data_IF_941605136986
#
_entry.id   IF_941605136986
#
_cell.length_a   1.000
_cell.length_b   1.000
_cell.length_c   1.000
_cell.angle_alpha   90.00
_cell.angle_beta   90.00
_cell.angle_gamma   90.00
#
_symmetry.space_group_name_H-M   'P 1'
#
loop_
_entity.id
_entity.type
_entity.pdbx_description
1 polymer ?
#
# COMPACT_ATOMS: atom_id res chain seq x y z
N UNK A 1 11.68 1.37 -32.03
CA UNK A 1 11.17 1.58 -30.89
C UNK A 1 10.78 0.78 -30.32
N UNK A 2 10.96 -0.28 -29.67
CA UNK A 2 10.34 -1.49 -28.80
C UNK A 2 9.91 -1.45 -27.28
N UNK A 3 8.89 -0.92 -26.84
CA UNK A 3 7.96 -0.58 -25.85
C UNK A 3 7.81 -1.93 -25.08
N UNK A 4 8.91 -2.29 -24.53
CA UNK A 4 8.62 -3.43 -23.47
C UNK A 4 7.32 -3.57 -22.85
N UNK A 5 6.30 -4.98 -22.84
CA UNK A 5 5.40 -4.93 -22.18
C UNK A 5 5.35 -5.04 -20.95
N UNK A 6 4.94 -4.54 -19.77
CA UNK A 6 4.84 -4.05 -18.11
C UNK A 6 5.17 -5.23 -18.01
N UNK A 7 5.79 -5.84 -16.59
CA UNK A 7 6.18 -6.96 -16.41
C UNK A 7 4.94 -7.21 -15.52
N UNK A 8 4.28 -8.56 -16.09
CA UNK A 8 3.07 -8.98 -14.92
C UNK A 8 3.61 -9.28 -13.39
N UNK A 9 2.95 -8.16 -12.82
CA UNK A 9 2.96 -8.52 -11.37
C UNK A 9 2.54 -9.50 -10.91
N UNK A 10 3.36 -10.47 -10.29
CA UNK A 10 2.80 -11.75 -9.86
C UNK A 10 1.53 -11.71 -9.05
N UNK A 11 -0.02 -11.15 -9.97
CA UNK A 11 -1.08 -11.55 -9.20
C UNK A 11 -1.26 -13.10 -9.08
N UNK A 12 -0.79 -13.65 -7.28
CA UNK A 12 -1.08 -15.06 -7.09
C UNK A 12 -2.73 -14.48 -7.00
N UNK A 13 -3.20 -15.56 -7.69
CA UNK A 13 -4.92 -15.33 -7.49
C UNK A 13 -5.22 -16.00 -5.99
N UNK A 14 -5.13 -15.11 -4.94
CA UNK A 14 -5.72 -15.17 -3.87
C UNK A 14 -7.09 -15.46 -4.06
N UNK A 15 -7.42 -16.35 -4.63
CA UNK A 15 -9.14 -16.99 -4.21
C UNK A 15 -8.78 -17.58 -2.81
N UNK A 16 -9.19 -16.54 -2.05
CA UNK A 16 -10.15 -17.35 -0.95
C UNK A 16 -11.27 -15.63 -0.88
N UNK A 17 -12.51 -16.08 -0.29
CA UNK A 17 -13.66 -14.94 -0.83
C UNK A 17 -13.46 -14.11 0.13
N UNK A 18 -12.82 -13.96 1.51
CA UNK A 18 -12.91 -13.02 3.11
C UNK A 18 -11.66 -12.71 2.89
N UNK A 19 -10.43 -11.85 2.04
CA UNK A 19 -9.16 -11.53 1.86
C UNK A 19 -9.47 -10.51 1.90
N UNK A 20 -9.32 -9.34 2.02
CA UNK A 20 -8.96 -7.81 1.81
C UNK A 20 -8.05 -7.49 1.72
N UNK A 21 -7.32 -6.49 0.39
CA UNK A 21 -6.44 -5.72 0.19
C UNK A 21 -6.48 -4.50 -0.19
N UNK A 22 -5.25 -3.75 -0.04
CA UNK A 22 -4.96 -2.18 -0.17
C UNK A 22 -3.52 -2.94 -0.89
N UNK A 23 -3.42 -2.53 -2.12
CA UNK A 23 -2.21 -1.60 -2.93
C UNK A 23 -1.70 -0.06 -2.91
N UNK A 24 -0.59 0.36 -3.00
CA UNK A 24 -0.52 1.87 -3.03
C UNK A 24 0.71 1.98 -3.73
N UNK A 25 0.91 2.88 -4.86
CA UNK A 25 2.38 2.84 -5.00
C UNK A 25 2.49 4.31 -5.37
N UNK A 26 4.10 4.65 -4.76
CA UNK A 26 4.24 5.90 -5.62
C UNK A 26 5.54 5.96 -6.15
N UNK A 27 5.78 7.06 -7.08
CA UNK A 27 6.93 6.76 -7.54
C UNK A 27 7.69 7.92 -6.84
N UNK A 28 8.95 7.81 -6.65
CA UNK A 28 9.74 8.63 -5.71
C UNK A 28 11.07 8.96 -6.52
N UNK A 29 11.10 9.95 -6.41
CA UNK A 29 12.71 10.73 -7.39
C UNK A 29 13.62 11.32 -5.94
N UNK A 30 14.54 10.92 -5.71
CA UNK A 30 15.68 10.87 -4.51
C UNK A 30 16.82 11.06 -5.30
N UNK A 31 17.70 11.74 -4.73
CA UNK A 31 19.50 11.42 -4.41
C UNK A 31 19.64 10.56 -3.77
N UNK A 32 18.97 10.09 -2.31
CA UNK A 32 19.24 9.07 -1.75
C UNK A 32 19.59 7.50 -1.96
N UNK A 33 18.68 7.39 -3.48
CA UNK A 33 18.56 6.02 -4.05
C UNK A 33 20.11 5.39 -4.77
N UNK A 34 20.95 6.07 -4.67
CA UNK A 34 22.01 5.77 -5.08
C UNK A 34 23.42 6.18 -4.69
N UNK A 35 23.16 7.03 -3.37
CA UNK A 35 24.61 7.84 -2.81
C UNK A 35 24.90 8.78 -3.71
N UNK A 36 25.08 9.50 -4.79
CA UNK A 36 25.30 9.98 -5.81
C UNK A 36 24.68 10.97 -5.90
N UNK A 37 24.89 12.08 -6.40
CA UNK A 37 24.67 13.44 -6.72
C UNK A 37 23.65 13.68 -7.80
N UNK A 38 22.95 12.64 -8.41
CA UNK A 38 21.97 12.40 -9.39
C UNK A 38 21.07 11.99 -8.97
N UNK A 39 19.92 12.30 -9.12
CA UNK A 39 18.57 11.52 -8.95
C UNK A 39 17.80 10.66 -9.94
N UNK A 40 17.61 9.34 -9.12
CA UNK A 40 17.36 8.36 -9.53
C UNK A 40 15.91 8.25 -9.00
N UNK A 41 14.47 7.49 -9.67
CA UNK A 41 13.58 6.81 -10.06
C UNK A 41 13.30 5.93 -9.08
N UNK A 42 12.30 5.43 -8.37
CA UNK A 42 12.06 4.52 -8.11
C UNK A 42 10.51 3.89 -7.84
N UNK A 43 9.86 3.18 -7.74
CA UNK A 43 8.42 2.79 -7.31
C UNK A 43 8.39 2.21 -5.53
N UNK A 44 7.54 2.70 -4.82
CA UNK A 44 7.41 2.23 -3.60
C UNK A 44 5.92 1.90 -3.70
N UNK A 45 6.02 0.04 -3.61
CA UNK A 45 5.02 -0.37 -3.61
C UNK A 45 4.36 -0.91 -2.33
N UNK A 46 3.41 -0.97 -1.87
CA UNK A 46 3.05 -1.06 -0.71
C UNK A 46 2.37 -2.38 -0.62
N UNK A 47 1.83 -3.44 0.12
CA UNK A 47 0.65 -4.38 0.31
C UNK A 47 0.15 -4.54 1.40
N UNK A 48 -1.21 -4.47 1.47
CA UNK A 48 -1.18 -4.55 2.84
C UNK A 48 -2.74 -5.91 2.37
N UNK A 49 -2.84 -6.76 3.40
CA UNK A 49 -3.79 -7.67 3.35
C UNK A 49 -4.59 -8.23 4.88
N UNK A 50 -6.02 -8.23 4.79
CA UNK A 50 -6.12 -8.46 6.18
C UNK A 50 -7.67 -9.40 5.62
N UNK A 51 -7.59 -10.51 6.87
CA UNK A 51 -9.35 -11.16 6.80
C UNK A 51 -10.14 -10.39 6.86
N UNK A 52 -11.00 -10.27 5.89
CA UNK A 52 -12.26 -9.36 5.89
C UNK A 52 -13.32 -9.97 6.46
N UNK A 53 -13.91 -10.03 8.07
CA UNK A 53 -15.05 -10.48 8.52
C UNK A 53 -16.17 -9.01 8.44
N UNK A 54 -16.71 -9.99 7.86
CA UNK A 54 -18.44 -9.49 7.29
C UNK A 54 -19.05 -8.59 9.12
N UNK A 55 -18.90 -9.46 10.01
CA UNK A 55 -19.70 -8.47 10.85
C UNK A 55 -18.87 -7.28 12.02
N UNK A 56 -17.67 -7.31 11.53
CA UNK A 56 -16.75 -6.48 11.86
C UNK A 56 -16.41 -5.63 11.81
N UNK A 57 -17.54 -4.48 10.72
CA UNK A 57 -16.74 -3.28 10.23
C UNK A 57 -15.73 -2.12 11.38
N UNK A 58 -15.92 -2.64 12.19
CA UNK A 58 -15.23 -1.29 13.62
C UNK A 58 -14.22 -2.39 13.99
N UNK A 59 -14.03 -3.37 14.21
CA UNK A 59 -12.68 -4.00 14.87
C UNK A 59 -11.60 -4.10 13.44
N UNK A 60 -10.50 -3.77 14.61
CA UNK A 60 -9.15 -4.32 14.05
C UNK A 60 -8.70 -5.56 13.62
N UNK A 61 -8.70 -5.72 12.40
CA UNK A 61 -7.95 -6.83 11.57
C UNK A 61 -6.51 -7.24 12.04
N UNK A 62 -5.91 -8.40 11.90
CA UNK A 62 -4.71 -8.43 12.32
C UNK A 62 -4.32 -8.62 10.58
N UNK A 63 -3.07 -7.52 9.95
CA UNK A 63 -3.07 -7.04 8.96
C UNK A 63 -1.58 -8.00 8.46
N UNK A 64 -0.81 -8.30 7.27
CA UNK A 64 0.16 -8.74 6.79
C UNK A 64 0.31 -7.27 5.78
N UNK A 65 1.49 -6.25 6.29
CA UNK A 65 2.10 -5.06 5.52
C UNK A 65 3.52 -5.41 4.85
N UNK A 66 3.57 -5.58 3.84
CA UNK A 66 4.74 -5.17 2.93
C UNK A 66 4.67 -4.08 2.14
N UNK A 67 6.53 -3.70 2.15
CA UNK A 67 6.56 -2.37 1.77
C UNK A 67 7.86 -3.18 0.26
N UNK A 68 7.97 -2.95 -0.80
CA UNK A 68 9.82 -3.26 -1.56
C UNK A 68 9.39 -1.91 -2.87
N UNK A 69 10.79 -1.27 -3.26
CA UNK A 69 10.95 -0.45 -3.44
C UNK A 69 11.80 -1.49 -5.26
N UNK A 70 10.75 -0.90 -6.29
CA UNK A 70 11.58 -1.39 -7.48
C UNK A 70 12.23 -0.21 -8.16
N UNK A 71 13.67 -0.48 -8.07
CA UNK A 71 14.52 0.49 -9.19
C UNK A 71 14.86 -0.71 -10.38
N UNK A 72 14.46 0.01 -11.64
CA UNK A 72 15.07 -0.50 -12.92
C UNK A 72 14.42 -2.01 -12.55
N UNK A 73 13.72 -2.56 -12.07
CA UNK A 73 13.43 -3.90 -12.11
C UNK A 73 14.30 -4.82 -10.81
N UNK A 74 15.01 -4.34 -9.61
CA UNK A 74 15.66 -4.60 -8.77
C UNK A 74 14.69 -4.32 -7.62
N UNK A 75 14.03 -5.25 -7.34
CA UNK A 75 13.31 -5.07 -6.13
C UNK A 75 13.70 -5.35 -4.58
N UNK A 76 13.32 -4.41 -3.93
CA UNK A 76 14.39 -4.52 -2.17
C UNK A 76 12.62 -3.97 -1.44
N UNK A 77 12.94 -5.83 -0.77
CA UNK A 77 11.59 -5.67 0.30
C UNK A 77 12.38 -4.70 1.49
N UNK A 78 11.21 -3.69 2.57
CA UNK A 78 12.06 -3.09 3.79
C UNK A 78 10.92 -3.40 4.32
N UNK A 79 11.97 -3.74 5.52
CA UNK A 79 11.23 -4.31 6.80
C UNK A 79 10.51 -2.77 7.41
N UNK A 80 9.76 -3.64 7.29
CA UNK A 80 8.31 -2.96 7.87
C UNK A 80 7.68 -3.72 9.39
N UNK A 81 7.19 -2.88 10.59
CA UNK A 81 7.01 -3.45 11.92
C UNK A 81 5.99 -4.07 11.43
N UNK A 82 5.60 -5.14 12.30
CA UNK A 82 4.60 -5.35 11.99
C UNK A 82 2.96 -4.66 12.15
N UNK A 83 2.50 -4.71 10.80
CA UNK A 83 1.12 -4.33 10.95
C UNK A 83 0.32 -4.92 12.32
N UNK A 84 -0.13 -4.26 13.45
CA UNK A 84 -1.02 -5.24 13.98
C UNK A 84 -2.54 -5.12 13.73
N UNK A 85 -3.13 -3.83 13.45
CA UNK A 85 -4.43 -3.45 12.95
C UNK A 85 -4.82 -2.47 11.99
N UNK A 86 -6.06 -3.02 11.20
CA UNK A 86 -6.28 -2.20 10.41
C UNK A 86 -7.82 -1.82 10.92
N UNK A 87 -7.93 -0.36 10.84
CA UNK A 87 -9.16 -0.12 11.06
C UNK A 87 -10.10 0.40 9.38
N UNK A 88 -11.33 -0.09 9.11
CA UNK A 88 -11.84 0.27 7.57
C UNK A 88 -12.94 0.96 8.28
N UNK A 89 -13.24 2.39 7.83
CA UNK A 89 -14.61 3.24 8.13
C UNK A 89 -15.51 3.67 6.61
N UNK A 90 -16.45 2.72 6.44
CA UNK A 90 -16.94 3.47 5.26
C UNK A 90 -18.38 4.46 5.42
N UNK A 91 -18.16 5.32 4.88
CA UNK A 91 -19.10 6.71 4.95
C UNK A 91 -19.81 6.99 3.33
N UNK A 92 -21.00 6.53 3.04
CA UNK A 92 -21.16 6.66 2.18
C UNK A 92 -20.20 6.73 0.56
N UNK A 93 -19.87 8.03 -0.27
CA UNK A 93 -19.25 8.22 -0.92
C UNK A 93 -17.37 6.96 -0.66
N UNK A 94 -17.28 7.49 1.00
CA UNK A 94 -16.01 8.01 1.18
C UNK A 94 -15.49 6.06 1.49
N UNK A 95 -14.12 5.76 1.77
CA UNK A 95 -13.43 4.25 2.68
C UNK A 95 -11.98 5.41 2.89
N UNK A 96 -12.34 5.07 4.33
CA UNK A 96 -11.26 5.33 5.12
C UNK A 96 -10.29 4.06 5.64
N UNK A 97 -9.09 3.76 5.36
CA UNK A 97 -8.43 2.79 6.29
C UNK A 97 -7.14 3.36 6.74
N UNK A 98 -7.12 2.78 7.78
CA UNK A 98 -6.15 3.25 9.12
C UNK A 98 -5.44 1.77 9.54
N UNK A 99 -4.11 1.69 8.81
CA UNK A 99 -3.19 0.70 9.24
C UNK A 99 -2.54 0.70 10.34
N UNK A 100 -2.39 0.68 11.43
CA UNK A 100 -1.35 1.16 13.19
C UNK A 100 -0.70 -0.34 13.16
N UNK A 101 1.02 0.42 13.58
CA UNK A 101 2.10 -0.79 14.32
C UNK A 101 1.20 -1.46 15.74
N UNK A 102 1.98 -2.86 15.87
CA UNK A 102 1.70 -3.04 17.51
C UNK A 102 2.01 -2.24 18.55
N UNK A 103 2.32 -0.85 18.46
CA UNK A 103 2.81 -0.04 19.46
C UNK A 103 1.82 1.23 19.19
N UNK A 104 0.84 1.02 18.34
CA UNK A 104 -0.16 2.13 18.02
C UNK A 104 0.23 3.66 17.43
N UNK A 105 1.66 2.92 16.24
CA UNK A 105 2.22 3.87 15.67
C UNK A 105 1.40 3.76 14.16
N UNK A 106 0.94 4.96 13.22
CA UNK A 106 0.34 4.97 12.54
C UNK A 106 1.42 4.94 11.13
N UNK A 107 0.88 3.48 10.59
CA UNK A 107 1.63 3.40 9.22
C UNK A 107 1.37 3.69 8.10
N UNK A 108 0.19 4.16 7.69
CA UNK A 108 -0.76 4.30 6.47
C UNK A 108 -2.16 4.34 6.99
N UNK A 109 -2.23 5.81 6.30
CA UNK A 109 -3.42 6.07 5.98
C UNK A 109 -4.09 6.40 4.72
N UNK A 110 -5.21 5.43 4.20
CA UNK A 110 -5.74 6.28 2.89
C UNK A 110 -7.09 6.70 3.31
N UNK A 111 -7.88 7.39 2.29
CA UNK A 111 -8.92 7.72 1.21
C UNK A 111 -9.24 7.07 0.16
N UNK A 112 -10.33 6.80 0.16
CA UNK A 112 -10.88 6.24 -1.52
C UNK A 112 -12.01 6.94 -1.41
N UNK A 113 -12.28 8.03 -2.53
CA UNK A 113 -13.75 8.12 -2.98
C UNK A 113 -14.09 7.04 -4.24
N UNK A 114 -15.31 6.67 -3.79
CA UNK A 114 -15.96 5.61 -5.12
C UNK A 114 -14.61 4.63 -5.62
N UNK A 115 -14.14 4.28 -4.90
CA UNK A 115 -13.24 3.57 -5.03
C UNK A 115 -11.60 4.14 -5.87
N UNK A 116 -11.75 5.35 -6.02
CA UNK A 116 -10.25 5.94 -5.92
C UNK A 116 -9.58 6.55 -5.07
N UNK A 117 -8.63 6.29 -5.09
CA UNK A 117 -7.44 6.89 -3.84
C UNK A 117 -7.44 8.37 -3.83
N UNK A 118 -8.08 9.14 -3.33
CA UNK A 118 -7.94 10.62 -2.65
C UNK A 118 -6.77 10.98 -1.61
N UNK A 119 -6.75 10.27 -0.85
CA UNK A 119 -6.17 10.78 -0.21
C UNK A 119 -4.79 9.79 0.58
N UNK A 120 -3.27 9.81 0.60
CA UNK A 120 -2.53 8.88 1.29
C UNK A 120 -1.14 9.25 2.10
N UNK A 121 -1.36 9.02 3.00
CA UNK A 121 -0.17 9.14 3.76
C UNK A 121 0.57 7.68 4.35
N UNK A 122 2.11 7.98 4.28
CA UNK A 122 2.58 6.31 4.92
C UNK A 122 3.72 6.49 5.83
N UNK A 123 4.36 5.31 6.86
CA UNK A 123 5.55 6.06 6.71
C UNK A 123 6.48 5.11 6.37
N UNK A 124 6.11 4.56 5.48
CA UNK A 124 6.64 3.11 4.79
C UNK A 124 7.98 3.93 4.08
N UNK A 125 8.00 5.38 3.46
CA UNK A 125 9.20 5.92 2.48
C UNK A 125 10.20 6.33 3.84
N UNK A 126 9.82 6.79 5.00
CA UNK A 126 10.49 7.19 6.12
C UNK A 126 11.23 5.86 6.72
N UNK A 127 10.55 4.77 6.51
CA UNK A 127 11.06 3.15 7.63
C UNK A 127 12.18 2.75 6.13
N UNK A 128 11.74 3.21 5.04
CA UNK A 128 12.58 2.65 3.95
C UNK A 128 13.74 3.65 3.71
N UNK A 129 14.16 4.74 4.49
CA UNK A 129 15.29 5.76 4.38
C UNK A 129 15.18 6.25 2.94
N UNK A 130 13.96 6.57 2.73
CA UNK A 130 14.14 7.50 1.44
C UNK A 130 13.52 8.79 1.91
N UNK A 131 14.67 9.65 2.78
CA UNK A 131 14.59 10.91 3.30
C UNK A 131 14.84 12.08 1.93
N UNK A 132 13.95 12.97 1.55
CA UNK A 132 14.04 14.33 1.13
C UNK A 132 14.03 13.59 -0.49
N UNK A 133 12.94 14.13 -1.14
CA UNK A 133 12.66 13.48 -2.52
C UNK A 133 11.19 14.26 -3.06
N UNK A 134 11.25 14.14 -4.48
CA UNK A 134 9.54 14.60 -5.50
C UNK A 134 9.08 13.47 -5.13
N UNK A 135 7.49 13.09 -4.83
CA UNK A 135 6.95 11.98 -4.24
C UNK A 135 5.76 12.71 -5.27
N UNK A 136 5.52 11.78 -6.14
CA UNK A 136 4.18 11.96 -7.37
C UNK A 136 2.84 11.41 -6.59
N UNK A 137 1.65 11.88 -6.89
CA UNK A 137 0.86 11.46 -6.25
C UNK A 137 0.52 9.71 -6.01
N UNK A 138 0.41 9.24 -4.74
CA UNK A 138 0.15 8.24 -4.94
C UNK A 138 -1.08 7.07 -5.89
N UNK A 139 -1.02 6.36 -6.43
CA UNK A 139 -2.20 5.48 -6.88
C UNK A 139 -2.28 4.20 -5.48
N UNK A 140 -3.55 4.13 -6.14
CA UNK A 140 -3.81 3.10 -4.98
C UNK A 140 -5.01 2.19 -5.36
N UNK A 141 -5.29 0.95 -5.06
CA UNK A 141 -6.23 0.02 -5.28
C UNK A 141 -6.89 -0.66 -4.28
N UNK A 142 -8.18 -0.58 -3.75
CA UNK A 142 -9.06 -0.93 -2.38
C UNK A 142 -9.56 -2.28 -2.86
N UNK A 143 -9.18 -3.26 -2.71
CA UNK A 143 -10.53 -4.23 -2.76
C UNK A 143 -10.69 -4.72 -1.33
N UNK A 144 -12.53 -4.54 -1.53
CA UNK A 144 -13.22 -5.16 -0.44
C UNK A 144 -13.89 -5.92 -0.79
N UNK A 145 -13.69 -7.29 -1.06
CA UNK A 145 -14.63 -8.39 -0.84
C UNK A 145 -15.87 -8.62 -0.19
N UNK A 146 -16.78 -7.47 -0.23
CA UNK A 146 -18.10 -8.04 -0.38
C UNK A 146 -19.35 -8.66 -0.99
N UNK A 147 -18.89 -10.47 0.18
CA UNK A 147 -19.52 -11.67 -0.70
C UNK A 147 -20.72 -11.02 -1.25
N UNK A 148 -21.12 -11.27 -2.46
CA UNK A 148 -22.79 -10.94 -2.83
C UNK A 148 -23.53 -12.23 -2.07
N UNK A 149 -24.75 -11.28 -1.52
CA UNK A 149 -25.53 -12.77 -0.78
C UNK A 149 -26.29 -13.37 -1.88
N UNK A 150 -26.59 -14.45 -1.99
CA UNK A 150 -27.72 -15.19 -3.09
C UNK A 150 -29.02 -14.43 -2.99
#
# INVERSE_FOLDING_TARGET
MTIAPPHPTTHRPFRDADVAGLEIAWTISTESLDGRQSYSSAVLHIECTWAHDRTQSKRDAAVEFVATIDRAGALTRISIPPATRVAVDRNDRWTHIAITGSEGSLLLTASFERGRLAYCTSAAPELASLRGGTYDAPTGILELYDAQLP
#
